data_IF_594788106248
#
_entry.id   IF_594788106248
#
_cell.length_a   1.000
_cell.length_b   1.000
_cell.length_c   1.000
_cell.angle_alpha   90.00
_cell.angle_beta   90.00
_cell.angle_gamma   90.00
#
_symmetry.space_group_name_H-M   'P 1'
#
loop_
_entity.id
_entity.type
_entity.pdbx_description
1 polymer ?
#
# COMPACT_ATOMS: atom_id res chain seq x y z
N UNK A 1 -4.49 13.88 31.82
CA UNK A 1 -4.73 15.48 31.26
C UNK A 1 -6.36 15.40 31.25
N UNK A 2 -6.45 16.35 32.18
CA UNK A 2 -8.27 16.80 32.11
C UNK A 2 -8.54 17.62 30.96
N UNK A 3 -10.08 17.41 30.91
CA UNK A 3 -10.35 17.94 29.49
C UNK A 3 -10.47 19.27 29.30
N UNK A 4 -10.71 20.21 30.51
CA UNK A 4 -10.24 21.40 30.36
C UNK A 4 -8.91 21.83 30.08
N UNK A 5 -7.43 21.19 30.53
CA UNK A 5 -6.34 21.44 30.08
C UNK A 5 -5.81 21.36 28.73
N UNK A 6 -6.43 20.40 28.21
CA UNK A 6 -6.73 20.47 26.83
C UNK A 6 -7.12 21.25 26.01
N UNK A 7 -8.47 21.60 26.47
CA UNK A 7 -8.86 22.96 25.94
C UNK A 7 -8.15 24.46 25.95
N UNK A 8 -7.31 24.47 27.48
CA UNK A 8 -6.48 25.50 27.40
C UNK A 8 -5.45 25.27 26.42
N UNK A 9 -4.58 24.18 26.10
CA UNK A 9 -3.80 24.13 25.47
C UNK A 9 -3.85 24.53 23.64
N UNK A 10 -5.69 23.55 23.76
CA UNK A 10 -5.71 24.23 22.33
C UNK A 10 -6.11 25.28 21.82
N UNK A 11 -6.68 26.06 22.61
CA UNK A 11 -7.03 27.91 22.17
C UNK A 11 -5.44 28.42 22.52
N UNK A 12 -4.85 28.03 23.02
CA UNK A 12 -3.41 28.91 23.21
C UNK A 12 -2.43 28.79 21.89
N UNK A 13 -2.68 27.77 21.42
CA UNK A 13 -2.09 26.97 19.59
C UNK A 13 -2.67 27.51 18.68
N UNK A 14 -3.78 28.44 18.67
CA UNK A 14 -4.54 28.54 17.57
C UNK A 14 -5.50 27.29 17.29
N UNK A 15 -5.89 26.77 17.77
CA UNK A 15 -6.59 25.72 17.39
C UNK A 15 -5.51 24.34 16.53
N UNK A 16 -4.27 24.52 16.49
CA UNK A 16 -3.47 23.66 15.34
C UNK A 16 -3.81 22.40 16.34
N UNK A 17 -3.73 21.74 17.62
CA UNK A 17 -4.15 20.71 18.53
C UNK A 17 -5.79 20.49 18.14
N UNK A 18 -6.61 20.93 17.66
CA UNK A 18 -7.54 20.06 16.95
C UNK A 18 -7.49 19.62 15.34
N UNK A 19 -6.83 20.59 14.69
CA UNK A 19 -6.44 19.83 13.07
C UNK A 19 -5.68 18.66 13.19
N UNK A 20 -4.76 18.55 14.37
CA UNK A 20 -3.22 17.51 14.51
C UNK A 20 -4.72 16.77 15.06
N UNK A 21 -5.30 16.79 16.15
CA UNK A 21 -6.05 15.82 16.48
C UNK A 21 -7.40 14.60 15.45
N UNK A 22 -7.68 15.87 14.56
CA UNK A 22 -8.17 15.20 13.06
C UNK A 22 -7.72 14.30 12.18
N UNK A 23 -6.31 14.94 12.24
CA UNK A 23 -5.29 14.41 10.81
C UNK A 23 -5.03 13.09 11.47
N UNK A 24 -4.84 12.68 13.16
CA UNK A 24 -4.66 11.53 13.55
C UNK A 24 -5.79 10.62 13.44
N UNK A 25 -6.47 11.04 13.33
CA UNK A 25 -8.07 9.89 13.38
C UNK A 25 -8.31 10.04 11.22
N UNK A 26 -8.11 10.54 11.17
CA UNK A 26 -8.34 10.00 9.74
C UNK A 26 -7.55 9.20 9.35
N UNK A 27 -5.69 9.52 9.47
CA UNK A 27 -4.46 8.77 9.48
C UNK A 27 -5.28 7.04 10.04
N UNK A 28 -5.40 7.10 11.36
CA UNK A 28 -5.48 5.76 11.73
C UNK A 28 -6.80 5.07 11.34
N UNK A 29 -8.14 5.92 10.74
CA UNK A 29 -9.12 5.08 9.70
C UNK A 29 -8.44 4.54 8.51
N UNK A 30 -7.53 5.58 8.19
CA UNK A 30 -6.68 4.56 6.75
C UNK A 30 -6.36 3.80 6.87
N UNK A 31 -5.15 3.70 8.30
CA UNK A 31 -4.36 2.63 8.38
C UNK A 31 -5.23 1.16 8.55
N UNK A 32 -6.49 1.11 9.51
CA UNK A 32 -6.81 0.57 9.73
C UNK A 32 -7.81 -0.27 8.54
N UNK A 33 -8.42 0.68 7.69
CA UNK A 33 -9.05 0.28 6.41
C UNK A 33 -8.23 -0.25 5.68
N UNK A 34 -7.19 0.29 5.24
CA UNK A 34 -6.76 -0.32 3.98
C UNK A 34 -5.27 -1.05 4.60
N UNK A 35 -4.83 -1.35 5.89
CA UNK A 35 -4.01 -2.10 6.01
C UNK A 35 -4.39 -3.52 6.56
N UNK A 36 -6.32 -3.64 6.62
CA UNK A 36 -6.65 -4.75 6.66
C UNK A 36 -7.02 -5.01 5.02
N UNK A 37 -7.36 -4.45 3.98
CA UNK A 37 -7.75 -4.82 2.87
C UNK A 37 -6.24 -5.41 2.50
N UNK A 38 -4.98 -4.89 2.46
CA UNK A 38 -4.12 -4.74 1.60
C UNK A 38 -3.26 -6.20 2.44
N UNK A 39 -3.57 -6.68 3.79
CA UNK A 39 -3.22 -7.42 3.99
C UNK A 39 -4.12 -8.97 4.21
N UNK A 40 -5.45 -8.47 3.77
CA UNK A 40 -6.16 -9.98 3.29
C UNK A 40 -5.81 -9.88 1.72
N UNK A 41 -5.55 -9.33 0.43
CA UNK A 41 -5.34 -9.22 -0.45
C UNK A 41 -4.18 -10.11 -0.71
N UNK A 42 -2.90 -9.27 0.26
CA UNK A 42 -1.49 -10.34 0.54
C UNK A 42 -1.61 -11.50 0.65
N UNK A 43 -2.11 -11.89 1.86
CA UNK A 43 -2.49 -13.66 2.16
C UNK A 43 -3.16 -14.29 1.19
N UNK A 44 -4.30 -13.16 0.65
CA UNK A 44 -4.56 -15.07 -0.29
C UNK A 44 -4.09 -14.90 -1.73
N UNK A 45 -3.60 -13.62 -2.14
CA UNK A 45 -2.96 -13.67 -3.02
C UNK A 45 -1.26 -14.64 -3.07
N UNK A 46 -0.91 -14.86 -1.44
CA UNK A 46 -0.34 -16.25 -1.41
C UNK A 46 -0.79 -17.44 -1.83
N UNK A 47 -1.83 -17.57 -1.48
CA UNK A 47 -2.75 -18.82 -1.68
C UNK A 47 -2.46 -19.46 -2.99
N UNK A 48 -3.07 -18.47 -3.62
CA UNK A 48 -3.15 -18.54 -5.42
C UNK A 48 -1.74 -18.36 -5.75
N UNK A 49 -0.74 -17.82 -5.53
CA UNK A 49 0.51 -18.76 -6.26
C UNK A 49 0.73 -19.47 -5.53
N UNK A 50 0.85 -20.09 -4.58
CA UNK A 50 0.69 -21.41 -3.65
C UNK A 50 -0.02 -22.39 -4.21
N UNK A 51 -1.42 -22.30 -5.31
CA UNK A 51 -1.87 -23.27 -6.07
C UNK A 51 -1.65 -23.74 -7.05
N UNK A 52 -0.86 -22.31 -7.88
CA UNK A 52 -0.71 -22.26 -9.36
C UNK A 52 1.08 -23.18 -9.30
N UNK A 53 1.57 -22.63 -8.22
CA UNK A 53 3.17 -23.46 -8.38
C UNK A 53 2.80 -25.29 -8.01
N UNK A 54 1.47 -25.61 -7.33
CA UNK A 54 1.40 -26.86 -6.84
C UNK A 54 1.01 -27.88 -8.02
N UNK A 55 0.28 -26.89 -9.40
CA UNK A 55 0.05 -27.93 -10.43
C UNK A 55 1.72 -28.19 -11.81
N UNK A 56 1.48 -28.77 -12.11
CA UNK A 56 2.30 -29.02 -13.30
C UNK A 56 1.88 -28.53 -14.65
N UNK A 57 0.96 -28.64 -15.03
CA UNK A 57 0.22 -27.54 -16.17
C UNK A 57 -1.55 -27.18 -15.78
N UNK A 58 -1.87 -25.81 -16.02
CA UNK A 58 -2.87 -25.33 -15.89
C UNK A 58 -3.61 -25.51 -16.87
N UNK A 59 -4.78 -26.28 -17.05
CA UNK A 59 -5.80 -26.33 -17.77
C UNK A 59 -6.64 -25.80 -17.79
N UNK A 60 -7.74 -25.62 -18.63
CA UNK A 60 -8.90 -24.26 -18.44
C UNK A 60 -9.47 -24.62 -17.55
N UNK A 61 -9.29 -25.81 -17.05
CA UNK A 61 -10.48 -26.14 -15.80
C UNK A 61 -9.72 -25.67 -14.46
N UNK A 62 -8.79 -25.64 -14.17
CA UNK A 62 -7.78 -25.15 -13.51
C UNK A 62 -7.90 -24.02 -13.35
N UNK A 63 -7.11 -22.85 -14.32
CA UNK A 63 -7.86 -21.44 -14.59
C UNK A 63 -9.11 -20.75 -14.24
N UNK A 64 -10.12 -21.94 -14.69
CA UNK A 64 -11.84 -21.18 -14.27
C UNK A 64 -11.67 -21.46 -12.86
N UNK A 65 -11.48 -22.85 -12.13
CA UNK A 65 -11.45 -22.62 -10.60
C UNK A 65 -10.44 -21.90 -9.65
N UNK A 66 -8.97 -21.28 -10.36
CA UNK A 66 -7.97 -20.10 -9.78
C UNK A 66 -8.74 -18.53 -9.90
N UNK A 67 -9.55 -18.81 -10.40
CA UNK A 67 -10.00 -17.84 -11.20
C UNK A 67 -11.56 -17.05 -9.96
N UNK A 68 -11.84 -18.30 -9.74
CA UNK A 68 -12.95 -18.39 -8.78
C UNK A 68 -12.82 -18.12 -7.57
N UNK A 69 -11.60 -18.83 -7.06
CA UNK A 69 -10.87 -18.79 -5.50
C UNK A 69 -10.22 -17.06 -5.54
N UNK A 70 -10.30 -16.18 -6.45
CA UNK A 70 -9.24 -15.11 -6.37
C UNK A 70 -10.17 -14.25 -6.87
N UNK A 71 -11.61 -14.07 -7.29
CA UNK A 71 -12.63 -13.01 -7.14
C UNK A 71 -12.16 -12.25 -5.80
N UNK A 72 -12.83 -11.39 -6.91
CA UNK A 72 -12.11 -9.74 -5.78
C UNK A 72 -10.85 -9.18 -5.55
N UNK A 73 -9.98 -10.28 -5.79
CA UNK A 73 -8.71 -9.56 -5.89
C UNK A 73 -7.78 -9.46 -7.15
N UNK A 74 -6.54 -8.78 -6.89
CA UNK A 74 -5.44 -7.92 -8.16
C UNK A 74 -5.70 -9.25 -9.19
N UNK A 75 -4.78 -10.34 -8.32
CA UNK A 75 -5.05 -11.67 -8.71
C UNK A 75 -5.64 -12.45 -9.44
N UNK A 76 -6.66 -12.09 -9.75
CA UNK A 76 -8.14 -12.74 -10.34
C UNK A 76 -7.67 -11.89 -11.62
N UNK A 77 -7.92 -10.80 -12.01
CA UNK A 77 -7.87 -10.05 -12.99
C UNK A 77 -6.60 -10.51 -13.97
N UNK A 78 -5.50 -10.91 -13.37
CA UNK A 78 -4.27 -11.51 -14.47
C UNK A 78 -4.88 -12.86 -14.14
N UNK A 79 -5.75 -13.86 -13.62
CA UNK A 79 -6.18 -15.03 -14.27
C UNK A 79 -7.24 -15.04 -15.18
N UNK A 80 -8.13 -14.17 -15.04
CA UNK A 80 -9.07 -13.66 -16.32
C UNK A 80 -8.07 -13.97 -17.38
N UNK A 81 -7.31 -12.98 -17.43
CA UNK A 81 -6.86 -12.46 -18.73
C UNK A 81 -5.93 -13.96 -19.36
N UNK A 82 -5.19 -14.57 -18.35
CA UNK A 82 -4.60 -15.92 -18.84
C UNK A 82 -5.56 -16.93 -19.20
N UNK A 83 -6.96 -16.85 -18.68
CA UNK A 83 -8.00 -18.00 -18.99
C UNK A 83 -8.38 -17.80 -20.61
N UNK A 84 -8.55 -16.36 -20.53
CA UNK A 84 -9.44 -15.58 -22.04
C UNK A 84 -8.23 -16.24 -23.48
N UNK A 85 -7.04 -16.00 -23.06
CA UNK A 85 -6.01 -15.97 -24.30
C UNK A 85 -6.14 -17.89 -23.74
N UNK A 86 -5.44 -18.52 -22.93
CA UNK A 86 -6.18 -19.90 -23.09
C UNK A 86 -6.56 -20.43 -24.05
N UNK A 87 -8.57 -20.03 -23.92
CA UNK A 87 -9.48 -20.16 -25.02
C UNK A 87 -9.39 -19.83 -26.04
N UNK A 88 -8.52 -18.61 -26.57
CA UNK A 88 -8.31 -18.43 -27.97
C UNK A 88 -6.84 -18.99 -28.63
N UNK A 89 -6.55 -20.07 -28.22
CA UNK A 89 -4.98 -20.21 -28.43
C UNK A 89 -4.07 -18.97 -29.16
N UNK A 90 -4.13 -17.70 -28.41
CA UNK A 90 -3.23 -16.50 -29.31
C UNK A 90 -2.09 -16.70 -28.58
N UNK A 91 -1.21 -17.02 -28.52
CA UNK A 91 -0.12 -17.19 -27.67
C UNK A 91 1.15 -16.18 -27.86
N UNK A 92 1.33 -15.68 -29.22
CA UNK A 92 2.64 -13.97 -29.24
C UNK A 92 2.23 -13.04 -28.33
N UNK A 93 0.97 -12.83 -27.97
CA UNK A 93 0.33 -11.73 -26.81
C UNK A 93 0.21 -12.21 -25.77
N UNK A 94 0.12 -13.12 -25.25
CA UNK A 94 -0.08 -13.71 -23.96
C UNK A 94 0.67 -13.00 -22.59
N UNK A 95 2.03 -12.87 -23.02
CA UNK A 95 3.08 -12.05 -22.18
C UNK A 95 2.45 -10.63 -22.29
N UNK A 96 2.38 -10.11 -22.84
CA UNK A 96 1.81 -8.58 -23.11
C UNK A 96 0.72 -8.32 -22.39
N UNK A 97 -0.53 -9.31 -23.32
CA UNK A 97 -1.57 -9.01 -21.94
C UNK A 97 -1.59 -9.28 -20.50
N UNK A 98 -1.15 -9.84 -19.87
CA UNK A 98 -0.97 -10.41 -18.53
C UNK A 98 -0.11 -9.07 -17.89
N UNK A 99 0.74 -8.97 -18.71
CA UNK A 99 1.77 -7.53 -18.42
C UNK A 99 0.30 -5.55 -17.92
N UNK A 100 -0.03 -5.97 -19.25
CA UNK A 100 -0.91 -4.71 -19.32
C UNK A 100 -1.90 -5.01 -17.91
N UNK A 101 -2.69 -6.33 -17.61
CA UNK A 101 -3.50 -6.59 -16.34
C UNK A 101 -2.50 -6.00 -15.11
N UNK A 102 -1.35 -6.59 -15.06
CA UNK A 102 -0.35 -6.35 -13.74
C UNK A 102 0.16 -4.48 -13.49
N UNK A 103 -0.35 -3.60 -14.66
CA UNK A 103 -0.20 -2.43 -14.91
C UNK A 103 -1.25 -1.79 -14.78
N UNK A 104 -2.24 -2.07 -14.91
CA UNK A 104 -4.34 -1.51 -14.75
C UNK A 104 -4.33 -1.68 -13.21
N UNK A 105 -3.53 -2.84 -12.69
CA UNK A 105 -4.04 -3.27 -10.87
C UNK A 105 -3.22 -3.02 -10.22
N UNK A 106 -2.19 -2.09 -10.10
CA UNK A 106 -1.04 -1.41 -9.31
C UNK A 106 -1.36 -0.18 -8.77
N UNK A 107 -2.03 0.58 -9.44
CA UNK A 107 -2.22 1.84 -8.89
C UNK A 107 -3.28 1.62 -7.94
N UNK A 108 -4.46 0.47 -8.05
CA UNK A 108 -5.70 0.41 -7.22
C UNK A 108 -5.04 -0.22 -6.25
N UNK A 109 -3.51 -0.92 -6.05
CA UNK A 109 -3.11 -1.44 -4.82
C UNK A 109 -2.69 -0.01 -3.94
N UNK A 110 -1.93 0.82 -4.72
CA UNK A 110 -1.47 2.02 -3.69
C UNK A 110 -2.68 2.80 -3.19
N UNK A 111 -3.73 2.62 -3.36
CA UNK A 111 -4.60 3.73 -3.52
C UNK A 111 -5.00 4.12 -2.17
N UNK A 112 -4.66 5.31 -1.57
CA UNK A 112 -4.91 5.70 -0.24
C UNK A 112 -3.87 5.74 0.52
N UNK A 113 -2.83 5.47 0.31
CA UNK A 113 -1.73 5.37 1.21
C UNK A 113 -0.97 6.64 0.86
N UNK A 114 -1.39 7.45 0.02
CA UNK A 114 -1.18 8.90 -0.30
C UNK A 114 -1.61 10.23 1.19
N UNK A 115 -2.25 9.46 1.76
CA UNK A 115 -3.37 10.28 2.57
C UNK A 115 -2.43 10.25 3.93
N UNK A 116 -1.91 8.66 4.27
CA UNK A 116 -0.74 8.92 5.17
C UNK A 116 0.21 9.10 4.89
N UNK A 117 0.98 9.28 3.97
CA UNK A 117 1.93 10.28 3.71
C UNK A 117 1.99 11.85 3.87
N UNK A 118 0.51 12.43 3.71
CA UNK A 118 -0.10 13.54 3.67
C UNK A 118 -0.18 14.29 5.45
N UNK A 119 -0.56 12.87 6.23
CA UNK A 119 -0.55 13.00 7.61
C UNK A 119 0.86 13.22 8.54
N UNK A 120 1.59 12.18 7.92
CA UNK A 120 2.87 12.30 8.23
C UNK A 120 3.98 13.53 7.84
N UNK A 121 3.40 14.22 7.04
CA UNK A 121 4.60 15.60 6.20
C UNK A 121 3.79 16.63 6.96
N UNK A 122 2.36 16.68 7.44
CA UNK A 122 1.55 18.25 7.80
C UNK A 122 1.43 18.09 9.10
N UNK A 123 1.21 17.10 9.77
CA UNK A 123 1.20 16.97 10.87
C UNK A 123 2.21 17.34 12.12
N UNK A 124 3.68 17.32 11.93
CA UNK A 124 5.12 17.94 12.31
C UNK A 124 4.94 19.78 12.03
N UNK A 125 4.25 19.76 10.73
CA UNK A 125 4.36 21.34 10.25
C UNK A 125 3.57 21.62 11.02
N UNK A 126 2.23 21.50 11.20
CA UNK A 126 0.68 22.32 11.98
C UNK A 126 1.63 21.96 13.13
N UNK A 127 2.66 21.28 14.06
CA UNK A 127 3.01 21.46 15.34
C UNK A 127 4.18 22.47 15.55
N UNK A 128 4.91 22.49 14.56
CA UNK A 128 5.69 24.00 14.34
C UNK A 128 4.95 25.05 13.96
N UNK A 129 4.17 25.31 13.42
CA UNK A 129 2.86 26.27 13.41
C UNK A 129 2.29 26.52 14.74
N UNK A 130 2.05 25.80 15.22
CA UNK A 130 1.35 25.76 16.74
C UNK A 130 2.33 26.75 17.51
N UNK A 131 3.67 26.27 17.58
CA UNK A 131 4.59 26.95 18.45
C UNK A 131 5.03 28.47 18.29
N UNK A 132 4.58 28.71 16.71
CA UNK A 132 5.02 29.91 16.20
C UNK A 132 3.64 30.81 17.08
N UNK A 133 2.75 30.59 16.93
CA UNK A 133 1.60 31.10 17.08
C UNK A 133 1.49 31.39 19.27
N UNK A 134 1.72 30.10 19.90
CA UNK A 134 2.13 30.09 21.17
C UNK A 134 3.18 30.93 21.59
N UNK A 135 4.14 31.13 20.90
CA UNK A 135 5.08 31.84 21.10
C UNK A 135 5.07 33.36 20.92
N UNK A 136 3.86 33.94 19.84
CA UNK A 136 3.49 34.95 19.25
C UNK A 136 2.56 35.55 20.63
N UNK A 137 1.75 34.56 21.29
CA UNK A 137 0.98 34.97 22.36
C UNK A 137 1.72 35.10 23.74
N UNK A 138 2.89 34.34 23.82
CA UNK A 138 3.86 34.37 25.18
C UNK A 138 4.35 36.14 25.41
N UNK A 139 5.01 36.86 24.05
CA UNK A 139 5.40 37.85 23.30
C UNK A 139 4.65 39.00 23.36
N UNK A 140 3.05 38.64 23.60
CA UNK A 140 2.51 39.82 23.35
C UNK A 140 2.15 40.25 25.13
N UNK A 141 1.91 39.07 25.81
CA UNK A 141 1.87 39.22 27.14
C UNK A 141 3.28 40.29 28.20
N UNK A 142 4.13 39.71 27.58
CA UNK A 142 5.35 40.48 27.65
C UNK A 142 5.40 42.11 27.41
N UNK A 143 4.67 42.29 26.67
CA UNK A 143 4.81 43.83 25.93
C UNK A 143 3.92 44.45 26.73
N UNK A 144 2.84 43.97 27.15
CA UNK A 144 1.92 44.68 28.00
C UNK A 144 2.12 44.77 29.42
N UNK A 145 2.12 46.28 29.30
CA UNK A 145 2.76 47.13 30.55
C UNK A 145 2.28 46.55 31.95
N UNK A 146 3.71 45.63 32.79
CA UNK A 146 3.20 45.13 33.84
C UNK A 146 3.96 43.43 33.60
N UNK A 147 4.53 43.44 32.57
CA UNK A 147 4.80 41.89 32.02
C UNK A 147 5.03 40.85 33.13
N UNK A 148 4.62 39.93 33.15
CA UNK A 148 5.41 38.92 34.24
C UNK A 148 6.05 37.62 33.40
N UNK A 149 7.59 37.64 33.61
CA UNK A 149 8.61 37.02 33.01
C UNK A 149 7.88 35.61 33.28
N UNK A 150 7.37 34.86 34.21
CA UNK A 150 7.08 33.32 34.58
C UNK A 150 5.89 33.14 33.61
N UNK A 151 4.86 34.38 33.43
CA UNK A 151 3.65 33.82 32.49
C UNK A 151 4.36 33.36 30.99
N UNK A 152 5.31 34.48 30.41
CA UNK A 152 6.67 34.09 29.01
C UNK A 152 6.69 32.48 29.24
N UNK A 153 7.66 32.05 29.81
CA UNK A 153 8.07 31.08 30.01
C UNK A 153 6.89 29.63 30.20
N UNK A 154 5.92 30.13 30.70
CA UNK A 154 4.68 29.08 31.20
C UNK A 154 4.23 28.68 29.48
N UNK A 155 4.10 29.87 28.36
CA UNK A 155 3.07 29.96 27.25
C UNK A 155 4.11 29.60 26.53
N UNK A 156 5.71 29.68 26.54
CA UNK A 156 6.64 28.85 25.74
C UNK A 156 6.60 27.11 25.75
N UNK A 157 6.48 26.96 26.97
CA UNK A 157 6.55 25.58 27.55
C UNK A 157 4.71 24.92 26.77
N UNK A 158 4.19 25.51 26.99
CA UNK A 158 2.57 25.10 26.27
C UNK A 158 2.99 24.90 24.98
N UNK A 159 3.65 26.01 24.60
CA UNK A 159 3.88 26.08 22.60
C UNK A 159 4.75 24.76 22.23
N UNK A 160 5.80 24.41 23.25
CA UNK A 160 6.39 22.86 22.86
C UNK A 160 5.83 21.69 22.85
N UNK A 161 4.67 21.95 23.31
CA UNK A 161 3.53 20.71 23.54
C UNK A 161 3.38 20.19 21.82
N UNK A 162 2.54 21.44 21.59
CA UNK A 162 2.17 21.47 20.19
C UNK A 162 3.40 20.45 19.11
N UNK A 163 4.24 21.01 19.16
CA UNK A 163 5.34 20.40 18.54
C UNK A 163 5.55 18.60 18.59
N UNK A 164 5.84 18.82 19.66
CA UNK A 164 5.92 17.14 20.35
C UNK A 164 4.64 16.42 20.02
N UNK A 165 3.50 16.84 20.11
CA UNK A 165 2.29 16.19 19.41
C UNK A 165 2.36 15.89 17.69
N UNK A 166 2.73 16.83 17.53
CA UNK A 166 3.00 16.96 16.02
C UNK A 166 3.78 15.83 15.53
N UNK A 167 4.88 15.67 16.03
CA UNK A 167 6.44 14.80 15.99
C UNK A 167 5.64 13.15 16.31
N UNK A 168 4.72 12.80 17.10
CA UNK A 168 4.17 11.78 17.90
C UNK A 168 3.27 11.50 16.91
N UNK A 169 2.41 12.18 16.23
CA UNK A 169 1.88 11.50 15.21
C UNK A 169 2.21 11.53 14.12
N UNK A 170 3.31 12.08 13.21
CA UNK A 170 4.17 11.37 12.05
C UNK A 170 4.61 10.29 12.53
N UNK A 171 5.58 9.94 13.82
CA UNK A 171 6.39 8.81 14.22
C UNK A 171 5.31 7.89 14.06
N UNK A 172 4.42 7.84 14.90
CA UNK A 172 3.21 6.45 14.66
C UNK A 172 3.33 6.04 13.82
N UNK A 173 2.36 7.29 12.92
CA UNK A 173 2.04 6.80 11.50
C UNK A 173 3.07 6.31 9.86
N UNK A 174 4.24 6.79 10.67
CA UNK A 174 5.18 6.54 9.28
C UNK A 174 5.54 5.12 9.56
N UNK A 175 5.35 4.51 10.83
CA UNK A 175 5.83 3.20 10.98
C UNK A 175 4.49 1.75 10.42
N UNK A 176 3.12 2.49 10.18
CA UNK A 176 2.34 1.74 9.68
C UNK A 176 2.31 1.74 8.49
N UNK A 177 2.67 3.67 7.55
CA UNK A 177 2.97 3.69 6.10
C UNK A 177 3.84 2.76 5.24
N UNK A 178 5.35 2.72 6.44
CA UNK A 178 6.47 1.84 5.57
C UNK A 178 5.94 0.14 5.52
N UNK A 179 5.01 -0.36 6.54
CA UNK A 179 4.81 -1.52 6.44
C UNK A 179 3.70 -1.75 5.62
N UNK A 180 2.51 -1.05 5.50
CA UNK A 180 2.03 -1.01 3.81
C UNK A 180 2.73 -0.83 2.45
N UNK A 181 3.53 0.03 2.63
CA UNK A 181 4.10 0.35 1.58
C UNK A 181 5.12 -0.88 1.26
N UNK A 182 5.54 -1.88 1.87
CA UNK A 182 6.60 -3.19 1.77
C UNK A 182 5.57 -3.99 1.31
N UNK A 183 4.26 -4.04 2.14
CA UNK A 183 3.49 -5.14 1.63
C UNK A 183 2.15 -4.52 0.39
N UNK A 184 2.49 -3.53 -0.24
CA UNK A 184 2.24 -2.98 -1.72
C UNK A 184 3.04 -3.62 -2.69
N UNK A 185 4.45 -3.19 -2.52
CA UNK A 185 5.41 -4.13 -3.28
C UNK A 185 5.79 -5.17 -3.27
N UNK A 186 5.32 -6.34 -1.80
CA UNK A 186 5.12 -7.43 -1.79
C UNK A 186 4.07 -7.76 -2.40
N UNK A 187 2.97 -7.51 -2.79
CA UNK A 187 1.59 -7.63 -3.88
C UNK A 187 1.76 -7.84 -5.09
N UNK A 188 2.59 -6.96 -5.59
CA UNK A 188 3.26 -6.48 -6.98
C UNK A 188 4.07 -7.59 -7.46
N UNK A 189 4.95 -7.86 -6.58
CA UNK A 189 5.89 -9.03 -6.66
C UNK A 189 5.03 -10.18 -6.99
N UNK A 190 4.31 -10.89 -6.31
CA UNK A 190 3.24 -11.67 -6.33
C UNK A 190 2.38 -11.87 -7.48
N UNK A 191 2.18 -10.68 -8.11
CA UNK A 191 1.51 -10.68 -9.54
C UNK A 191 2.53 -11.13 -10.44
N UNK A 192 3.88 -10.68 -10.70
CA UNK A 192 4.71 -10.83 -11.34
C UNK A 192 5.04 -11.84 -11.04
N UNK A 193 5.53 -12.66 -10.14
CA UNK A 193 5.66 -14.08 -9.63
C UNK A 193 4.55 -15.29 -10.13
N UNK A 194 3.39 -14.73 -9.96
CA UNK A 194 2.25 -15.28 -10.77
C UNK A 194 2.20 -15.75 -12.53
N UNK A 195 2.43 -14.49 -13.11
CA UNK A 195 2.77 -14.19 -14.41
C UNK A 195 3.82 -15.38 -14.92
N UNK A 196 4.81 -15.56 -14.04
CA UNK A 196 6.03 -16.30 -14.88
C UNK A 196 5.53 -17.52 -14.44
N UNK A 197 4.36 -17.89 -13.48
CA UNK A 197 4.45 -19.17 -13.27
C UNK A 197 3.59 -19.97 -14.10
N UNK A 198 2.18 -19.13 -14.94
CA UNK A 198 1.41 -19.33 -15.94
C UNK A 198 2.12 -19.35 -16.62
N UNK A 199 2.97 -18.88 -17.40
CA UNK A 199 4.18 -18.33 -18.58
C UNK A 199 4.46 -19.48 -18.72
N UNK A 200 5.11 -19.86 -17.88
CA UNK A 200 6.31 -21.09 -17.37
C UNK A 200 5.43 -22.75 -17.84
N UNK A 201 4.11 -22.79 -17.33
CA UNK A 201 3.32 -23.99 -17.14
C UNK A 201 2.54 -24.23 -18.61
N UNK A 202 2.29 -22.65 -18.84
CA UNK A 202 1.59 -22.86 -20.45
C UNK A 202 2.73 -23.64 -21.43
N UNK A 203 3.70 -22.84 -21.52
CA UNK A 203 5.41 -23.34 -22.68
C UNK A 203 5.20 -25.01 -22.31
N UNK A 204 5.34 -25.38 -20.93
CA UNK A 204 5.47 -26.69 -20.52
C UNK A 204 4.40 -27.68 -21.11
N UNK A 205 2.92 -26.87 -21.22
CA UNK A 205 1.91 -27.66 -21.90
C UNK A 205 2.10 -28.09 -23.46
N UNK A 206 2.24 -26.12 -23.83
CA UNK A 206 2.67 -26.44 -25.36
C UNK A 206 3.68 -27.28 -26.19
N UNK A 207 4.63 -27.37 -25.59
CA UNK A 207 6.04 -28.78 -25.66
C UNK A 207 5.95 -30.31 -25.37
N UNK A 208 5.14 -30.43 -24.72
CA UNK A 208 4.15 -31.86 -24.42
C UNK A 208 3.06 -32.32 -25.39
N UNK A 209 2.88 -31.07 -26.03
CA UNK A 209 1.73 -31.14 -27.55
C UNK A 209 2.55 -31.02 -28.70
N UNK A 210 3.52 -30.73 -29.25
CA UNK A 210 4.76 -31.12 -30.20
C UNK A 210 5.05 -32.22 -30.49
N UNK A 211 4.31 -33.00 -31.42
CA UNK A 211 5.21 -34.43 -31.37
C UNK A 211 6.43 -34.32 -31.77
N UNK A 212 7.33 -35.02 -30.75
CA UNK A 212 8.82 -35.55 -31.20
C UNK A 212 8.33 -36.28 -32.64
N UNK A 213 8.59 -35.48 -33.68
CA UNK A 213 8.28 -36.27 -35.31
C UNK A 213 9.18 -35.68 -35.97
N UNK A 214 10.70 -35.33 -35.89
CA UNK A 214 11.61 -34.87 -37.27
C UNK A 214 12.76 -35.98 -36.42
N UNK A 215 13.72 -36.21 -35.62
CA UNK A 215 14.91 -37.16 -35.87
C UNK A 215 15.02 -37.79 -36.04
N UNK A 216 14.41 -39.15 -36.78
CA UNK A 216 14.59 -40.26 -36.98
C UNK A 216 14.76 -40.91 -38.63
N UNK A 217 14.64 -40.07 -39.55
CA UNK A 217 14.44 -40.15 -41.10
C UNK A 217 15.47 -40.21 -42.11
N UNK A 218 16.66 -39.44 -41.51
CA UNK A 218 17.93 -39.22 -42.46
C UNK A 218 19.40 -40.54 -42.16
N UNK A 219 19.32 -41.75 -41.24
CA UNK A 219 20.00 -42.31 -40.80
C UNK A 219 20.02 -43.82 -41.68
N UNK A 220 18.94 -43.73 -42.46
CA UNK A 220 18.63 -45.41 -43.33
C UNK A 220 18.75 -45.25 -44.51
N UNK A 221 19.05 -44.21 -45.49
CA UNK A 221 19.40 -43.86 -46.39
C UNK A 221 20.82 -43.80 -47.10
N UNK A 222 21.74 -44.91 -46.68
CA UNK A 222 22.77 -45.09 -47.16
C UNK A 222 24.00 -45.62 -46.80
N UNK A 223 22.85 -47.21 -46.79
CA UNK A 223 23.65 -48.61 -46.63
C UNK A 223 23.32 -49.31 -48.51
#
# INVERSE_FOLDING_TARGET
MNLTQFNQLAMSSGGTLYLMALLAFVGITVIVDRGLRLRRTFRRGERIVAAVSALPVVDVHDADELRAAAAGLPHGHLLDTYAHNLKRSHDGDMESAIDEAIYLEVPGIDRGLWVLDTVITVAPLLGLFGTIIGMFHAFDVLGASGGDPTRVTSGVAEALIATACGLAIAMSHLWFFNGMQDTVRQTVHQMDTLKRLLLNRHYVAKQAQEPTGVVLRHERASA
#
